data_IF_405733460120
#
_entry.id   IF_405733460120
#
_cell.length_a   1.000
_cell.length_b   1.000
_cell.length_c   1.000
_cell.angle_alpha   90.00
_cell.angle_beta   90.00
_cell.angle_gamma   90.00
#
_symmetry.space_group_name_H-M   'P 1'
#
loop_
_entity.id
_entity.type
_entity.pdbx_description
1 polymer ?
#
# COMPACT_ATOMS: atom_id res chain seq x y z
N UNK A 1 23.77 9.78 50.56
CA UNK A 1 24.05 9.05 51.62
C UNK A 1 25.51 8.27 51.27
N UNK A 2 25.87 8.36 51.76
CA UNK A 2 27.62 7.26 51.57
C UNK A 2 27.95 6.11 51.89
N UNK A 3 29.31 5.74 51.40
CA UNK A 3 30.30 4.83 51.66
C UNK A 3 31.19 3.94 51.16
N UNK A 4 32.23 3.44 50.51
CA UNK A 4 33.31 4.16 50.91
C UNK A 4 34.51 3.48 50.42
N UNK A 5 35.41 3.73 49.78
CA UNK A 5 37.05 3.16 50.08
C UNK A 5 37.41 1.99 49.94
N UNK A 6 38.59 1.34 49.38
CA UNK A 6 39.59 1.69 49.62
C UNK A 6 40.92 1.42 47.97
N UNK A 7 41.70 2.30 47.55
CA UNK A 7 42.74 2.50 47.71
C UNK A 7 43.48 3.45 46.82
N UNK A 8 44.49 4.26 47.07
CA UNK A 8 44.95 5.79 46.72
C UNK A 8 46.84 5.30 46.11
N UNK A 9 46.71 6.66 45.07
CA UNK A 9 47.75 7.32 45.50
C UNK A 9 49.51 6.20 45.18
N UNK A 10 49.91 6.51 44.30
CA UNK A 10 50.88 7.37 43.85
C UNK A 10 51.72 7.43 42.48
N UNK A 11 52.15 8.41 41.95
CA UNK A 11 53.34 8.94 40.48
C UNK A 11 54.18 9.44 41.54
N UNK A 12 55.56 9.34 40.95
CA UNK A 12 56.86 9.86 41.25
C UNK A 12 57.95 8.91 41.14
N UNK A 13 59.05 8.94 40.70
CA UNK A 13 59.79 9.58 39.44
C UNK A 13 61.20 9.28 38.95
N UNK A 14 61.30 9.79 38.56
CA UNK A 14 63.34 9.46 38.59
C UNK A 14 64.02 8.50 37.35
N UNK A 15 64.23 9.00 36.02
CA UNK A 15 65.47 9.01 35.58
C UNK A 15 66.72 9.09 36.14
N UNK A 16 67.81 8.57 35.44
CA UNK A 16 69.40 8.87 35.96
C UNK A 16 69.41 8.15 37.35
N UNK A 17 70.49 7.60 37.74
CA UNK A 17 71.92 7.57 37.31
C UNK A 17 73.24 6.60 37.11
N UNK A 18 73.65 6.35 36.32
CA UNK A 18 75.19 5.79 36.96
C UNK A 18 75.50 4.30 37.07
N UNK A 19 76.28 3.64 36.09
CA UNK A 19 77.73 3.62 35.64
C UNK A 19 78.41 2.88 36.88
N UNK A 20 79.35 1.79 36.13
CA UNK A 20 80.71 1.11 37.24
C UNK A 20 80.03 0.15 38.15
N UNK A 21 80.20 -1.25 37.03
CA UNK A 21 81.14 -2.54 37.02
C UNK A 21 81.41 -3.26 36.55
N UNK A 22 81.80 -3.18 34.67
CA UNK A 22 83.43 -3.17 34.71
C UNK A 22 83.54 -4.35 35.26
N UNK A 23 84.34 -5.04 33.75
CA UNK A 23 84.97 -5.89 33.46
C UNK A 23 85.47 -7.43 33.95
N UNK A 24 85.23 -8.35 33.75
CA UNK A 24 86.53 -9.22 33.27
C UNK A 24 86.26 -10.43 32.24
N UNK A 25 86.36 -11.46 31.62
CA UNK A 25 88.07 -10.61 30.41
C UNK A 25 87.95 -11.70 29.81
N UNK A 26 87.87 -12.49 28.22
CA UNK A 26 88.89 -12.78 27.30
C UNK A 26 90.64 -13.19 28.69
N UNK A 27 90.12 -14.55 28.42
CA UNK A 27 91.79 -15.31 28.93
C UNK A 27 91.68 -16.82 29.35
N UNK A 28 92.50 -17.55 28.64
CA UNK A 28 94.28 -17.54 28.68
C UNK A 28 94.50 -18.65 29.03
N UNK A 29 94.60 -20.13 28.40
CA UNK A 29 95.72 -21.05 28.30
C UNK A 29 96.62 -21.02 29.66
N UNK A 30 96.55 -21.79 30.26
CA UNK A 30 97.47 -22.94 30.86
C UNK A 30 96.87 -24.14 31.57
N UNK A 31 97.45 -24.79 31.66
CA UNK A 31 98.55 -25.69 31.69
C UNK A 31 98.93 -26.08 32.78
N UNK A 32 99.26 -27.23 32.32
CA UNK A 32 99.44 -28.87 32.98
C UNK A 32 100.03 -28.81 34.34
N UNK A 33 99.42 -29.85 35.43
CA UNK A 33 100.57 -30.47 36.49
C UNK A 33 100.20 -32.06 35.81
N UNK A 34 101.42 -32.36 36.14
CA UNK A 34 102.52 -33.67 35.99
C UNK A 34 102.44 -34.59 37.13
N UNK A 35 102.09 -35.63 37.45
CA UNK A 35 102.31 -36.41 38.17
C UNK A 35 101.72 -37.91 38.21
N UNK A 36 102.36 -38.99 38.32
CA UNK A 36 103.86 -39.65 38.16
C UNK A 36 103.81 -41.11 37.65
N UNK A 37 105.09 -41.42 36.93
CA UNK A 37 105.05 -42.98 36.33
C UNK A 37 105.04 -44.06 36.97
N UNK A 38 104.21 -45.25 36.66
CA UNK A 38 104.79 -46.51 36.82
C UNK A 38 104.95 -47.87 35.45
N UNK A 39 105.80 -47.85 35.49
CA UNK A 39 106.12 -48.68 34.18
C UNK A 39 106.06 -50.21 34.98
N UNK A 40 105.36 -50.61 34.34
CA UNK A 40 105.10 -52.45 34.71
C UNK A 40 105.35 -52.70 33.08
N UNK A 41 106.58 -53.65 32.97
CA UNK A 41 106.55 -54.23 31.92
C UNK A 41 105.78 -55.45 31.82
N UNK A 42 105.98 -55.67 30.41
CA UNK A 42 105.38 -56.66 29.91
C UNK A 42 104.78 -56.41 28.52
N UNK A 43 104.86 -55.77 27.86
CA UNK A 43 105.23 -57.59 26.69
C UNK A 43 103.79 -58.70 26.41
N UNK A 44 103.04 -57.49 25.68
CA UNK A 44 101.86 -58.46 25.35
C UNK A 44 101.82 -57.05 23.85
N UNK A 45 101.62 -57.25 22.62
CA UNK A 45 100.68 -56.77 21.25
C UNK A 45 99.12 -56.29 22.11
N UNK A 46 98.77 -55.59 23.39
CA UNK A 46 97.32 -55.40 23.05
C UNK A 46 97.02 -54.62 21.73
N UNK A 47 96.90 -55.74 21.13
CA UNK A 47 96.21 -55.33 19.50
C UNK A 47 95.59 -54.51 19.91
N UNK A 48 96.20 -53.06 19.03
CA UNK A 48 95.34 -51.74 18.47
C UNK A 48 93.89 -51.99 18.63
N UNK A 49 93.08 -52.91 18.07
CA UNK A 49 92.13 -53.85 18.14
C UNK A 49 91.02 -52.95 19.89
N UNK A 50 91.76 -53.58 20.87
CA UNK A 50 91.16 -53.48 21.83
C UNK A 50 90.62 -52.13 22.73
N UNK A 51 91.34 -51.55 22.54
CA UNK A 51 91.29 -49.68 22.54
C UNK A 51 90.25 -49.16 21.65
N UNK A 52 90.39 -49.87 20.36
CA UNK A 52 89.38 -49.48 19.21
C UNK A 52 87.97 -50.56 19.66
N UNK A 53 88.02 -51.60 20.13
CA UNK A 53 86.89 -51.85 20.73
C UNK A 53 86.01 -50.99 22.08
N UNK A 54 86.60 -50.59 22.71
CA UNK A 54 86.47 -49.87 23.98
C UNK A 54 85.53 -48.50 23.85
N UNK A 55 86.64 -47.98 22.72
CA UNK A 55 85.84 -46.76 21.66
C UNK A 55 84.83 -46.95 20.94
N UNK A 56 85.08 -47.84 20.30
CA UNK A 56 83.68 -48.19 19.21
C UNK A 56 82.68 -48.27 20.29
N UNK A 57 82.59 -49.21 21.50
CA UNK A 57 81.10 -49.71 22.49
C UNK A 57 80.75 -48.02 22.89
N UNK A 58 82.00 -47.05 23.68
CA UNK A 58 81.39 -46.16 24.10
C UNK A 58 81.24 -44.79 23.05
N UNK A 59 81.23 -44.74 21.24
CA UNK A 59 80.87 -44.25 20.53
C UNK A 59 78.97 -44.58 19.91
N UNK A 60 79.58 -45.89 20.30
CA UNK A 60 77.80 -46.67 19.55
C UNK A 60 77.14 -45.98 21.05
N UNK A 61 77.40 -46.66 22.35
CA UNK A 61 76.43 -45.54 23.40
C UNK A 61 76.25 -44.15 23.19
N UNK A 62 77.27 -43.55 22.77
CA UNK A 62 77.14 -41.86 22.55
C UNK A 62 76.24 -42.01 21.51
N UNK A 63 76.56 -42.47 20.33
CA UNK A 63 75.29 -42.38 19.34
C UNK A 63 74.02 -42.51 19.51
N UNK A 64 73.54 -43.73 20.51
CA UNK A 64 72.02 -44.50 20.66
C UNK A 64 71.77 -43.11 21.89
N UNK A 65 72.68 -42.83 22.87
CA UNK A 65 72.10 -41.66 23.29
C UNK A 65 71.45 -40.07 22.71
N UNK A 66 72.45 -40.12 21.77
CA UNK A 66 72.52 -38.74 20.70
C UNK A 66 71.50 -39.00 20.01
N UNK A 67 71.00 -40.23 19.61
CA UNK A 67 69.80 -40.34 18.80
C UNK A 67 68.60 -39.97 19.33
N UNK A 68 68.36 -40.65 20.99
CA UNK A 68 67.09 -40.37 22.01
C UNK A 68 67.04 -39.00 22.11
N UNK A 69 68.05 -38.28 22.18
CA UNK A 69 67.83 -36.88 22.35
C UNK A 69 67.20 -35.98 21.38
N UNK A 70 67.82 -36.29 20.23
CA UNK A 70 67.41 -35.82 18.93
C UNK A 70 65.64 -35.98 18.64
N UNK A 71 65.73 -37.49 18.89
CA UNK A 71 64.22 -37.95 18.79
C UNK A 71 63.40 -37.49 19.66
N UNK A 72 63.58 -36.81 20.59
CA UNK A 72 62.78 -35.96 21.92
C UNK A 72 62.91 -34.64 21.16
N UNK A 73 64.11 -34.03 21.02
CA UNK A 73 64.07 -32.70 20.40
C UNK A 73 63.25 -32.49 19.53
N UNK A 74 63.04 -33.62 18.24
CA UNK A 74 62.42 -33.01 17.05
C UNK A 74 60.82 -33.58 17.84
N UNK A 75 60.54 -34.03 18.42
CA UNK A 75 59.08 -34.25 18.71
C UNK A 75 58.79 -32.61 19.96
N UNK A 76 59.44 -32.76 20.59
CA UNK A 76 58.98 -31.24 21.16
C UNK A 76 59.27 -29.56 20.28
N UNK A 77 59.91 -30.09 19.27
CA UNK A 77 60.12 -28.99 18.92
C UNK A 77 58.74 -29.04 17.85
N UNK A 78 58.28 -30.29 17.11
CA UNK A 78 56.74 -30.20 16.81
C UNK A 78 55.37 -29.72 17.17
N UNK A 79 55.54 -29.85 18.71
CA UNK A 79 54.96 -30.08 19.76
C UNK A 79 54.84 -28.36 19.36
N UNK A 80 56.13 -27.72 19.81
CA UNK A 80 56.16 -25.98 19.87
C UNK A 80 55.52 -25.62 18.64
N UNK A 81 56.10 -26.05 17.24
CA UNK A 81 55.14 -25.59 16.60
C UNK A 81 53.74 -25.59 16.19
N UNK A 82 53.28 -26.63 16.96
CA UNK A 82 51.72 -26.69 16.90
C UNK A 82 51.48 -25.89 17.82
N UNK A 83 51.59 -25.66 18.99
CA UNK A 83 51.43 -24.86 19.93
C UNK A 83 51.40 -23.29 19.44
N UNK A 84 52.28 -23.04 18.81
CA UNK A 84 52.62 -21.72 18.10
C UNK A 84 51.58 -21.18 16.80
N UNK A 85 51.23 -22.47 15.93
CA UNK A 85 50.27 -22.11 15.53
C UNK A 85 48.48 -22.37 16.01
N UNK A 86 48.68 -22.56 17.45
CA UNK A 86 47.22 -22.65 17.82
C UNK A 86 47.26 -21.62 18.43
N UNK A 87 48.33 -20.65 19.12
CA UNK A 87 48.69 -19.29 20.04
C UNK A 87 47.50 -18.18 18.41
N UNK A 88 48.20 -18.30 17.38
CA UNK A 88 47.93 -17.55 16.22
C UNK A 88 46.44 -17.65 15.68
N UNK A 89 45.92 -18.92 15.62
CA UNK A 89 44.50 -19.19 15.50
C UNK A 89 43.87 -18.29 16.33
N UNK A 90 44.20 -18.76 17.64
CA UNK A 90 43.26 -18.02 19.08
C UNK A 90 43.45 -16.83 18.93
N UNK A 91 44.39 -16.06 18.47
CA UNK A 91 44.85 -14.16 18.38
C UNK A 91 44.03 -14.11 17.46
N UNK A 92 44.07 -14.89 15.77
CA UNK A 92 42.90 -14.43 15.22
C UNK A 92 41.47 -14.09 15.32
N UNK A 93 40.73 -15.70 15.75
CA UNK A 93 39.86 -15.70 16.20
C UNK A 93 39.36 -14.36 17.30
N UNK A 94 40.48 -13.96 18.61
CA UNK A 94 40.22 -13.00 19.28
C UNK A 94 40.27 -11.19 19.00
N UNK A 95 40.88 -11.47 17.65
CA UNK A 95 40.71 -10.41 16.93
C UNK A 95 39.76 -10.14 16.23
N UNK A 96 39.19 -10.89 15.70
CA UNK A 96 37.90 -11.00 14.86
C UNK A 96 36.48 -10.98 15.63
N UNK A 97 36.69 -11.96 16.48
CA UNK A 97 35.64 -11.51 17.82
C UNK A 97 35.42 -10.07 18.57
N UNK A 98 36.68 -9.64 18.61
CA UNK A 98 36.93 -8.53 19.11
C UNK A 98 36.66 -6.88 18.18
N UNK A 99 36.16 -7.39 17.23
CA UNK A 99 35.85 -6.69 15.82
C UNK A 99 34.02 -6.59 16.22
N UNK A 100 33.82 -8.19 15.64
CA UNK A 100 32.45 -8.16 15.85
C UNK A 100 31.56 -7.96 16.96
N UNK A 101 32.69 -7.71 18.62
CA UNK A 101 31.71 -6.93 19.78
C UNK A 101 30.98 -5.62 19.52
N UNK A 102 32.47 -5.24 18.94
CA UNK A 102 32.44 -3.57 18.17
C UNK A 102 30.92 -3.14 17.20
N UNK A 103 31.10 -3.73 16.56
CA UNK A 103 29.83 -3.62 15.63
C UNK A 103 28.68 -4.04 16.37
N UNK A 104 28.60 -5.29 17.49
CA UNK A 104 27.40 -5.28 17.92
C UNK A 104 27.25 -4.07 18.71
N UNK A 105 28.31 -3.17 18.97
CA UNK A 105 28.44 -1.94 20.58
C UNK A 105 27.65 -1.08 19.76
N UNK A 106 28.04 -1.25 18.64
CA UNK A 106 27.43 0.04 17.65
C UNK A 106 25.92 -0.06 17.32
N UNK A 107 25.33 -1.05 16.73
CA UNK A 107 24.23 -1.21 16.45
C UNK A 107 23.24 -1.15 17.47
N UNK A 108 23.53 -1.89 18.58
CA UNK A 108 22.94 -1.61 19.92
C UNK A 108 22.82 -0.10 20.31
N UNK A 109 23.89 0.69 20.18
CA UNK A 109 23.76 2.03 20.40
C UNK A 109 22.54 2.98 19.46
N UNK A 110 22.91 2.47 18.23
CA UNK A 110 21.88 2.88 17.18
C UNK A 110 20.75 2.54 17.21
N UNK A 111 20.62 1.53 17.72
CA UNK A 111 18.90 0.98 17.96
C UNK A 111 18.46 1.53 19.55
N UNK A 112 19.17 2.18 20.27
CA UNK A 112 18.94 2.81 21.42
C UNK A 112 17.73 3.72 20.72
N UNK A 113 19.26 4.94 20.41
CA UNK A 113 18.80 6.16 19.74
C UNK A 113 17.92 5.97 18.81
N UNK A 114 17.15 5.15 18.15
CA UNK A 114 15.98 4.92 17.28
C UNK A 114 14.47 4.82 18.30
N UNK A 115 14.75 3.67 19.27
CA UNK A 115 13.74 3.58 20.16
C UNK A 115 13.29 4.83 20.80
N UNK A 116 14.25 5.90 21.27
CA UNK A 116 14.47 7.19 21.82
C UNK A 116 13.50 7.86 20.72
N UNK A 117 14.32 7.93 19.60
CA UNK A 117 13.12 8.68 18.49
C UNK A 117 11.61 8.14 18.39
N UNK A 118 11.94 6.91 18.06
CA UNK A 118 9.96 6.26 18.16
C UNK A 118 9.13 6.38 19.15
N UNK A 119 9.95 6.65 20.32
CA UNK A 119 9.11 6.66 21.66
C UNK A 119 8.62 8.44 21.74
N UNK A 120 9.58 9.40 21.07
CA UNK A 120 9.06 10.40 20.59
C UNK A 120 7.61 10.58 19.82
N UNK A 121 8.00 10.03 18.54
CA UNK A 121 6.97 10.17 17.68
C UNK A 121 5.86 9.35 17.80
N UNK A 122 5.75 8.21 18.56
CA UNK A 122 4.52 7.87 19.12
C UNK A 122 4.10 8.91 20.38
N UNK A 123 4.37 9.05 21.24
CA UNK A 123 3.90 10.35 21.81
C UNK A 123 3.57 11.63 20.96
N UNK A 124 3.70 12.12 19.96
CA UNK A 124 3.69 13.16 19.36
C UNK A 124 2.29 12.37 18.23
N UNK A 125 2.50 11.88 17.70
CA UNK A 125 1.03 10.72 16.97
C UNK A 125 0.20 10.89 18.13
N UNK A 126 0.15 10.43 19.13
CA UNK A 126 -0.60 10.16 20.09
C UNK A 126 -1.45 11.18 20.69
N UNK A 127 -0.87 12.35 20.84
CA UNK A 127 -1.44 13.93 21.37
C UNK A 127 -1.94 14.73 19.52
N UNK A 128 -1.27 14.53 18.56
CA UNK A 128 -2.35 14.33 17.11
C UNK A 128 -3.58 14.24 17.32
N UNK A 129 -3.49 13.10 16.89
CA UNK A 129 -4.93 11.87 16.98
C UNK A 129 -5.91 12.40 18.00
N UNK A 130 -5.24 12.98 19.75
CA UNK A 130 -6.39 13.42 20.40
C UNK A 130 -6.68 15.08 20.05
N UNK A 131 -6.18 15.51 19.23
CA UNK A 131 -6.05 17.46 18.69
C UNK A 131 -7.10 16.90 17.23
N UNK A 132 -7.16 16.17 17.10
CA UNK A 132 -8.50 16.13 15.87
C UNK A 132 -9.20 15.57 15.88
N UNK A 133 -9.20 14.27 16.62
CA UNK A 133 -10.87 14.36 17.46
C UNK A 133 -11.33 14.78 17.99
N UNK A 134 -10.61 15.82 18.38
CA UNK A 134 -11.28 17.07 19.40
C UNK A 134 -12.00 18.11 17.89
N UNK A 135 -11.17 18.18 17.84
CA UNK A 135 -11.31 19.32 16.21
C UNK A 135 -12.76 18.58 15.11
N UNK A 136 -12.57 17.57 14.82
CA UNK A 136 -13.35 16.56 14.37
C UNK A 136 -14.87 16.38 14.76
N UNK A 137 -14.77 16.50 16.52
CA UNK A 137 -15.78 16.44 16.82
C UNK A 137 -16.50 17.73 17.16
N UNK A 138 -15.84 19.16 17.24
CA UNK A 138 -16.40 20.72 16.96
C UNK A 138 -17.27 20.60 16.05
N UNK A 139 -16.37 20.58 14.38
CA UNK A 139 -16.83 20.30 13.25
C UNK A 139 -18.15 20.03 12.81
N UNK A 140 -18.22 18.88 13.55
CA UNK A 140 -19.48 17.53 13.24
C UNK A 140 -20.70 18.33 13.83
N UNK A 141 -20.04 18.88 15.32
CA UNK A 141 -21.27 20.01 16.05
C UNK A 141 -21.96 20.57 15.45
N UNK A 142 -20.80 21.67 14.63
CA UNK A 142 -21.10 22.84 13.97
C UNK A 142 -21.86 22.47 12.62
N UNK A 143 -21.54 21.66 11.44
CA UNK A 143 -22.37 20.83 10.54
C UNK A 143 -23.69 20.21 10.83
N UNK A 144 -23.97 19.74 12.01
CA UNK A 144 -25.26 19.39 12.62
C UNK A 144 -26.04 20.53 12.58
N UNK A 145 -25.16 21.69 13.52
CA UNK A 145 -26.33 22.95 13.52
C UNK A 145 -26.86 23.62 12.88
N UNK A 146 -25.82 23.74 11.47
CA UNK A 146 -26.20 24.69 10.37
C UNK A 146 -27.08 23.89 9.32
N UNK A 147 -27.20 22.30 9.58
CA UNK A 147 -27.89 21.83 9.09
C UNK A 147 -29.18 22.03 9.65
N UNK A 148 -29.47 22.05 11.17
CA UNK A 148 -30.57 21.90 11.64
C UNK A 148 -31.69 23.31 11.16
N UNK A 149 -30.47 24.36 11.42
CA UNK A 149 -30.81 26.10 10.75
C UNK A 149 -31.08 26.09 9.63
N UNK A 150 -30.52 25.47 8.26
CA UNK A 150 -30.99 25.20 6.74
C UNK A 150 -32.44 24.69 6.89
N UNK A 151 -32.50 23.49 7.89
CA UNK A 151 -33.89 22.88 8.20
C UNK A 151 -35.11 23.85 8.13
N UNK A 152 -34.74 24.40 9.18
CA UNK A 152 -35.59 25.46 9.73
C UNK A 152 -35.82 26.58 8.80
N UNK A 153 -35.79 27.24 8.05
CA UNK A 153 -35.44 28.26 7.27
C UNK A 153 -36.12 27.46 5.77
N UNK A 154 -35.83 26.26 5.42
CA UNK A 154 -36.52 25.70 4.60
C UNK A 154 -37.89 25.37 5.17
N UNK A 155 -38.00 25.02 5.89
CA UNK A 155 -39.74 24.98 6.46
C UNK A 155 -40.04 26.55 6.57
N UNK A 156 -39.61 27.12 6.64
CA UNK A 156 -40.42 28.38 6.55
C UNK A 156 -40.79 29.10 5.09
N UNK A 157 -39.39 28.84 4.85
CA UNK A 157 -39.72 28.73 2.98
C UNK A 157 -41.50 27.93 2.46
N UNK A 158 -41.18 26.80 2.74
CA UNK A 158 -42.37 25.69 2.48
C UNK A 158 -43.85 26.19 3.24
N UNK A 159 -43.82 27.23 4.14
CA UNK A 159 -44.88 27.42 4.81
C UNK A 159 -45.26 28.66 4.35
N UNK A 160 -44.57 29.74 3.84
CA UNK A 160 -44.78 30.69 2.73
C UNK A 160 -45.29 30.68 1.54
N UNK A 161 -44.89 29.58 0.97
CA UNK A 161 -45.20 28.81 -0.38
C UNK A 161 -46.09 28.13 -0.07
N UNK A 162 -46.60 27.48 1.06
CA UNK A 162 -48.34 27.14 1.23
C UNK A 162 -49.34 28.14 1.43
N UNK A 163 -48.52 29.82 1.89
CA UNK A 163 -49.81 30.45 2.57
C UNK A 163 -49.75 31.54 1.23
N UNK A 164 -48.94 31.54 0.70
CA UNK A 164 -48.89 32.58 -0.78
C UNK A 164 -49.73 31.22 -1.76
N UNK A 165 -50.17 30.24 -1.73
CA UNK A 165 -50.99 29.75 -2.67
C UNK A 165 -52.67 29.92 -2.43
N UNK A 166 -53.22 30.56 -1.47
CA UNK A 166 -54.29 31.21 -1.16
C UNK A 166 -54.91 32.24 -2.61
N UNK A 167 -53.84 32.62 -3.51
CA UNK A 167 -54.62 33.15 -5.00
C UNK A 167 -54.04 32.40 -5.86
N UNK A 168 -54.36 30.93 -5.99
CA UNK A 168 -53.86 29.94 -6.09
C UNK A 168 -53.44 29.92 -7.97
N UNK A 169 -52.06 29.80 -8.53
CA UNK A 169 -51.43 29.74 -9.47
C UNK A 169 -52.25 27.91 -9.70
N UNK A 170 -52.89 27.23 -9.86
CA UNK A 170 -53.59 25.95 -10.38
C UNK A 170 -51.67 25.46 -11.20
N UNK A 171 -50.61 25.53 -11.23
CA UNK A 171 -49.56 24.41 -11.50
C UNK A 171 -49.61 23.71 -13.36
N UNK A 172 -50.60 23.19 -13.06
CA UNK A 172 -51.55 22.27 -13.82
C UNK A 172 -53.09 22.01 -13.83
N UNK A 173 -53.49 22.44 -14.91
CA UNK A 173 -55.33 21.92 -14.48
C UNK A 173 -55.83 20.47 -13.66
N UNK A 174 -57.25 20.98 -13.18
CA UNK A 174 -57.68 19.25 -12.72
C UNK A 174 -57.71 18.37 -13.76
N UNK A 175 -56.96 17.00 -13.60
CA UNK A 175 -56.76 16.10 -13.83
C UNK A 175 -55.37 15.55 -14.75
N UNK A 176 -54.37 16.99 -14.82
CA UNK A 176 -53.59 16.79 -15.32
C UNK A 176 -52.10 16.14 -14.49
N UNK A 177 -51.24 15.10 -15.03
CA UNK A 177 -50.33 15.23 -13.87
C UNK A 177 -48.57 15.97 -14.31
N UNK A 178 -48.22 16.68 -13.15
CA UNK A 178 -47.07 17.58 -13.58
C UNK A 178 -45.72 16.88 -12.70
N UNK A 179 -44.87 16.59 -14.50
CA UNK A 179 -43.64 15.90 -14.21
C UNK A 179 -42.71 16.97 -14.91
N UNK A 180 -40.84 17.09 -14.61
CA UNK A 180 -40.37 18.42 -14.74
C UNK A 180 -40.50 19.56 -15.35
N UNK A 181 -41.37 20.25 -15.19
CA UNK A 181 -41.62 21.48 -15.61
C UNK A 181 -43.12 21.30 -16.93
N UNK A 182 -43.12 20.68 -16.94
CA UNK A 182 -44.73 20.22 -17.96
C UNK A 182 -46.13 19.45 -16.78
N UNK A 183 -47.17 19.28 -17.65
CA UNK A 183 -48.59 19.07 -17.07
C UNK A 183 -48.67 17.91 -18.57
N UNK A 184 -49.26 16.71 -18.16
CA UNK A 184 -49.27 15.65 -19.04
C UNK A 184 -50.55 15.23 -18.53
N UNK A 185 -51.36 15.08 -19.65
CA UNK A 185 -53.06 14.55 -19.74
C UNK A 185 -52.96 13.31 -20.35
N UNK A 186 -53.42 12.27 -20.18
CA UNK A 186 -54.21 11.00 -20.61
C UNK A 186 -55.54 10.85 -19.99
N UNK A 187 -55.94 10.51 -21.41
CA UNK A 187 -57.17 10.50 -21.84
C UNK A 187 -57.80 9.20 -21.63
N UNK A 188 -59.41 9.34 -21.15
CA UNK A 188 -59.94 8.18 -20.94
C UNK A 188 -60.94 7.58 -22.18
N UNK A 189 -60.99 8.79 -22.73
CA UNK A 189 -61.58 8.37 -23.96
C UNK A 189 -60.79 7.99 -25.33
N UNK A 190 -61.33 7.46 -26.47
CA UNK A 190 -60.35 7.06 -27.36
C UNK A 190 -61.20 7.75 -28.89
N UNK A 191 -60.01 8.16 -29.59
CA UNK A 191 -60.18 8.93 -30.76
C UNK A 191 -59.36 8.46 -32.03
N UNK A 192 -59.29 8.61 -33.52
CA UNK A 192 -58.78 9.04 -34.28
C UNK A 192 -57.71 9.92 -34.16
N UNK A 193 -56.01 10.00 -34.83
CA UNK A 193 -55.34 10.72 -34.54
C UNK A 193 -55.15 12.27 -34.53
N UNK A 194 -56.15 12.48 -35.59
CA UNK A 194 -56.20 13.90 -35.71
C UNK A 194 -56.97 14.23 -34.90
N UNK A 195 -58.32 13.85 -34.52
CA UNK A 195 -59.20 14.38 -33.46
C UNK A 195 -58.67 14.44 -31.93
N UNK A 196 -57.61 13.93 -31.86
CA UNK A 196 -56.58 13.60 -30.31
C UNK A 196 -55.41 14.61 -30.32
N UNK A 197 -55.43 15.03 -31.43
CA UNK A 197 -54.06 16.19 -31.95
C UNK A 197 -55.26 17.12 -31.74
N UNK A 198 -56.77 17.75 -32.19
CA UNK A 198 -57.60 19.11 -32.04
C UNK A 198 -57.79 18.78 -30.42
N UNK A 199 -57.85 17.79 -30.21
CA UNK A 199 -58.68 17.44 -28.13
C UNK A 199 -57.37 18.23 -27.63
N UNK A 200 -55.93 17.80 -27.53
CA UNK A 200 -54.91 18.71 -26.82
C UNK A 200 -54.83 19.90 -26.94
N UNK A 201 -54.68 20.65 -28.92
CA UNK A 201 -54.92 21.98 -29.00
C UNK A 201 -56.22 22.62 -28.21
N UNK A 202 -57.64 22.05 -28.55
CA UNK A 202 -58.68 22.21 -27.75
C UNK A 202 -58.21 23.05 -26.06
N UNK A 203 -57.32 22.48 -25.92
CA UNK A 203 -57.06 22.18 -23.79
C UNK A 203 -55.53 23.05 -23.97
N UNK A 204 -55.19 23.74 -25.08
CA UNK A 204 -54.34 24.69 -25.06
C UNK A 204 -52.58 23.64 -24.86
N UNK A 205 -53.02 22.94 -25.17
CA UNK A 205 -52.10 21.82 -25.25
C UNK A 205 -51.32 20.98 -26.74
N UNK A 206 -50.28 19.90 -26.99
CA UNK A 206 -49.83 19.79 -28.31
C UNK A 206 -50.26 18.05 -27.77
N UNK A 207 -50.23 16.87 -28.63
CA UNK A 207 -49.76 15.93 -28.38
C UNK A 207 -48.50 15.58 -27.92
N UNK A 208 -47.98 14.47 -26.80
CA UNK A 208 -47.07 14.18 -26.55
C UNK A 208 -45.96 14.28 -27.68
N UNK A 209 -44.59 14.75 -26.98
CA UNK A 209 -43.19 15.05 -27.91
C UNK A 209 -42.47 13.99 -27.00
N UNK A 210 -41.56 13.00 -27.19
CA UNK A 210 -40.96 12.52 -26.58
C UNK A 210 -39.86 12.26 -27.14
N UNK A 211 -38.53 13.15 -26.63
CA UNK A 211 -37.29 13.38 -26.57
C UNK A 211 -36.38 13.51 -25.75
N UNK A 212 -37.12 12.32 -24.82
CA UNK A 212 -35.91 11.94 -23.80
C UNK A 212 -36.37 10.55 -23.67
N UNK A 213 -35.30 9.63 -22.72
CA UNK A 213 -35.34 8.41 -22.09
C UNK A 213 -36.42 8.87 -20.64
N UNK A 214 -36.32 9.78 -19.68
CA UNK A 214 -36.43 10.29 -18.73
C UNK A 214 -38.34 10.50 -18.77
N UNK A 215 -38.21 11.33 -20.01
CA UNK A 215 -39.88 11.24 -20.70
C UNK A 215 -40.44 10.02 -20.78
N UNK A 216 -40.37 9.21 -21.12
CA UNK A 216 -40.26 8.20 -22.01
C UNK A 216 -41.02 7.01 -20.95
N UNK A 217 -39.85 7.12 -19.84
CA UNK A 217 -40.33 6.41 -18.48
C UNK A 217 -41.25 6.56 -17.63
N UNK A 218 -41.45 7.95 -17.61
CA UNK A 218 -42.15 8.78 -16.87
C UNK A 218 -43.74 8.48 -17.81
N UNK A 219 -43.96 8.32 -19.07
CA UNK A 219 -45.24 7.75 -19.90
C UNK A 219 -45.45 6.60 -19.52
N UNK A 220 -44.56 5.47 -19.78
CA UNK A 220 -44.56 3.63 -19.74
C UNK A 220 -45.23 3.81 -18.21
N UNK A 221 -44.80 4.47 -17.35
CA UNK A 221 -45.72 4.27 -15.75
C UNK A 221 -46.82 4.66 -15.48
N UNK A 222 -47.65 5.82 -16.32
CA UNK A 222 -48.53 6.02 -16.42
C UNK A 222 -49.59 6.22 -17.30
N UNK A 223 -49.26 5.41 -18.29
CA UNK A 223 -49.92 4.57 -18.81
C UNK A 223 -51.08 3.61 -18.45
N UNK A 224 -50.83 3.23 -17.75
CA UNK A 224 -51.66 1.65 -16.83
C UNK A 224 -51.62 0.72 -18.08
N UNK A 225 -50.89 0.30 -18.83
CA UNK A 225 -50.81 -0.59 -19.94
C UNK A 225 -52.23 -0.79 -21.00
N UNK A 226 -52.62 1.04 -21.20
CA UNK A 226 -53.27 1.25 -22.15
C UNK A 226 -52.01 1.62 -23.22
N UNK A 227 -53.15 1.64 -24.48
CA UNK A 227 -52.59 2.55 -25.82
C UNK A 227 -52.32 4.24 -25.90
N UNK A 228 -51.97 4.82 -26.40
CA UNK A 228 -52.03 6.07 -26.67
C UNK A 228 -51.40 6.89 -27.54
N UNK A 229 -52.08 7.43 -28.14
CA UNK A 229 -51.27 8.18 -30.19
C UNK A 229 -50.53 9.48 -29.37
N UNK A 230 -49.42 9.68 -29.48
CA UNK A 230 -48.47 10.55 -29.33
C UNK A 230 -48.59 11.72 -30.66
N UNK A 231 -47.51 12.42 -30.47
CA UNK A 231 -47.27 13.21 -31.22
C UNK A 231 -46.40 12.91 -32.60
N UNK A 232 -46.07 12.25 -32.90
CA UNK A 232 -45.25 11.69 -33.85
C UNK A 232 -45.84 10.82 -35.21
N UNK A 233 -45.72 11.71 -36.34
CA UNK A 233 -46.12 11.07 -37.43
C UNK A 233 -45.59 11.44 -38.87
N UNK A 234 -46.29 10.74 -39.85
CA UNK A 234 -45.00 10.63 -41.18
C UNK A 234 -46.37 11.39 -42.35
N UNK A 235 -47.10 11.61 -42.02
CA UNK A 235 -48.82 12.01 -42.55
C UNK A 235 -48.00 12.81 -44.11
N UNK A 236 -47.08 13.74 -43.75
CA UNK A 236 -46.41 14.59 -44.90
C UNK A 236 -45.36 14.16 -45.83
N UNK A 237 -44.96 12.79 -45.74
CA UNK A 237 -44.00 12.13 -46.34
C UNK A 237 -43.32 10.95 -45.42
N UNK A 238 -43.99 10.01 -46.22
CA UNK A 238 -43.70 8.59 -45.77
C UNK A 238 -42.21 8.46 -45.27
N UNK A 239 -42.19 7.80 -44.60
CA UNK A 239 -40.61 7.16 -43.99
C UNK A 239 -39.90 8.67 -43.31
N UNK A 240 -40.78 9.71 -43.38
CA UNK A 240 -40.15 10.99 -43.02
C UNK A 240 -40.58 11.45 -41.74
N UNK A 241 -41.06 10.85 -40.05
CA UNK A 241 -41.04 11.35 -39.15
C UNK A 241 -40.98 12.63 -38.57
N UNK A 242 -42.05 13.25 -38.29
CA UNK A 242 -41.81 14.56 -37.43
C UNK A 242 -43.00 14.51 -36.17
N UNK A 243 -42.65 15.33 -35.20
CA UNK A 243 -43.58 15.64 -34.31
C UNK A 243 -44.34 16.98 -34.47
N UNK A 244 -45.63 16.59 -33.68
CA UNK A 244 -46.34 18.03 -34.11
C UNK A 244 -46.22 18.93 -34.13
N UNK A 245 -45.21 19.69 -33.31
CA UNK A 245 -44.52 20.65 -33.15
C UNK A 245 -43.36 20.99 -34.47
N UNK A 246 -43.22 19.85 -35.50
CA UNK A 246 -42.39 20.22 -36.60
C UNK A 246 -40.98 20.02 -36.23
N UNK A 247 -40.76 19.23 -35.16
CA UNK A 247 -39.25 19.14 -34.33
C UNK A 247 -39.04 17.93 -35.05
N UNK A 248 -37.42 17.49 -35.35
CA UNK A 248 -36.92 16.40 -36.05
C UNK A 248 -37.05 15.41 -34.78
N UNK A 249 -36.87 14.42 -35.16
CA UNK A 249 -37.10 12.99 -34.07
C UNK A 249 -35.66 13.00 -33.73
N UNK A 250 -34.78 13.00 -32.68
CA UNK A 250 -34.07 13.24 -31.69
C UNK A 250 -33.63 12.00 -30.96
N UNK A 251 -35.17 11.38 -30.40
CA UNK A 251 -35.30 9.89 -29.41
C UNK A 251 -36.26 9.15 -30.08
N UNK A 252 -35.81 7.93 -29.88
CA UNK A 252 -37.10 6.93 -30.57
C UNK A 252 -37.09 5.73 -29.15
N UNK A 253 -38.12 5.15 -29.12
CA UNK A 253 -38.82 3.99 -28.54
C UNK A 253 -39.45 3.07 -29.49
N UNK A 254 -39.07 3.21 -30.97
CA UNK A 254 -39.70 2.09 -31.56
C UNK A 254 -39.79 0.40 -30.77
N UNK A 255 -40.89 0.02 -30.99
CA UNK A 255 -41.35 -1.58 -30.95
C UNK A 255 -39.97 -2.72 -32.00
N UNK A 256 -39.73 -3.76 -31.64
CA UNK A 256 -39.31 -4.54 -32.99
C UNK A 256 -40.24 -4.84 -33.88
N UNK A 257 -39.28 -4.15 -35.24
CA UNK A 257 -39.81 -4.17 -36.57
C UNK A 257 -40.64 -3.06 -36.82
N UNK A 258 -40.51 -1.81 -36.21
CA UNK A 258 -41.37 -1.10 -36.61
C UNK A 258 -40.08 0.64 -36.47
N UNK A 259 -41.13 1.53 -37.38
CA UNK A 259 -41.93 1.27 -38.27
C UNK A 259 -42.30 0.55 -39.44
N UNK A 260 -43.24 -0.15 -40.09
CA UNK A 260 -43.18 -1.39 -40.71
C UNK A 260 -44.65 -1.18 -42.06
N UNK A 261 -45.24 -0.07 -42.20
CA UNK A 261 -46.14 0.86 -42.46
C UNK A 261 -47.39 -0.09 -43.17
N UNK A 262 -47.34 -1.31 -42.10
CA UNK A 262 -48.75 -2.27 -42.35
C UNK A 262 -49.62 -1.80 -43.24
N UNK A 263 -49.95 -2.30 -44.42
CA UNK A 263 -50.44 -2.42 -45.76
C UNK A 263 -50.96 -0.81 -45.83
N UNK A 264 -49.93 -0.10 -46.09
CA UNK A 264 -49.73 0.73 -46.86
C UNK A 264 -50.22 2.18 -46.88
N UNK A 265 -50.50 2.68 -45.16
CA UNK A 265 -50.74 3.71 -44.85
C UNK A 265 -50.88 3.66 -43.43
N UNK A 266 -49.43 3.56 -42.95
CA UNK A 266 -49.74 4.14 -41.49
C UNK A 266 -48.81 4.95 -40.45
N UNK A 267 -49.42 6.30 -40.96
CA UNK A 267 -48.94 7.49 -41.32
C UNK A 267 -48.69 7.60 -39.31
N UNK A 268 -49.36 7.47 -38.86
CA UNK A 268 -49.74 7.81 -37.46
C UNK A 268 -49.07 7.02 -36.24
N UNK A 269 -48.24 7.89 -35.06
CA UNK A 269 -47.70 6.78 -34.12
C UNK A 269 -48.61 6.83 -32.63
N UNK A 270 -48.73 5.60 -32.34
CA UNK A 270 -49.01 5.26 -30.64
C UNK A 270 -48.31 4.64 -30.21
N UNK A 271 -47.91 5.07 -28.50
CA UNK A 271 -47.12 4.31 -27.58
C UNK A 271 -47.97 3.00 -27.38
N UNK A 272 -47.93 2.11 -27.28
CA UNK A 272 -48.13 0.41 -26.91
C UNK A 272 -48.12 0.27 -25.60
N UNK A 273 -48.38 -0.97 -25.10
CA UNK A 273 -48.89 -0.96 -23.37
C UNK A 273 -47.47 -1.10 -22.49
N UNK A 274 -46.16 -1.33 -22.92
CA UNK A 274 -45.58 -1.48 -22.57
C UNK A 274 -44.11 -0.14 -22.98
N UNK A 275 -44.81 0.47 -23.66
CA UNK A 275 -44.15 1.85 -23.82
C UNK A 275 -43.41 1.69 -24.86
N UNK A 276 -43.43 0.92 -25.84
CA UNK A 276 -42.88 1.02 -27.17
C UNK A 276 -43.61 1.71 -28.76
N UNK A 277 -43.25 1.94 -29.66
CA UNK A 277 -44.09 3.03 -30.58
C UNK A 277 -44.44 1.65 -31.74
N UNK A 278 -45.51 2.68 -32.17
CA UNK A 278 -45.88 0.96 -33.18
C UNK A 278 -46.97 2.44 -34.08
N UNK A 279 -46.30 2.71 -35.60
CA UNK A 279 -47.05 2.92 -36.70
C UNK A 279 -47.87 2.73 -36.93
N UNK A 280 -49.40 3.67 -36.64
CA UNK A 280 -50.76 2.51 -37.30
C UNK A 280 -51.20 3.65 -38.04
N UNK A 281 -52.35 2.87 -38.87
CA UNK A 281 -53.31 3.90 -39.55
C UNK A 281 -54.25 4.97 -38.56
N UNK A 282 -53.67 6.20 -39.12
CA UNK A 282 -54.32 7.94 -38.09
C UNK A 282 -56.31 7.42 -37.59
N UNK A 283 -56.46 6.71 -38.38
CA UNK A 283 -58.45 5.98 -38.32
C UNK A 283 -58.42 5.19 -37.80
N UNK A 284 -57.73 4.69 -36.68
CA UNK A 284 -58.22 3.82 -35.77
C UNK A 284 -58.92 4.74 -34.56
N UNK A 285 -59.61 4.15 -33.72
CA UNK A 285 -60.33 4.54 -32.93
C UNK A 285 -60.32 4.46 -31.51
N UNK A 286 -59.74 2.82 -31.55
CA UNK A 286 -59.51 2.24 -29.98
C UNK A 286 -58.33 2.77 -29.24
N UNK A 287 -57.46 3.74 -29.75
CA UNK A 287 -56.47 4.44 -28.85
C UNK A 287 -56.91 5.70 -28.20
N UNK A 288 -56.19 5.47 -26.82
CA UNK A 288 -56.36 6.80 -26.35
C UNK A 288 -55.08 7.91 -27.00
N UNK A 289 -55.40 9.12 -26.38
CA UNK A 289 -54.03 10.35 -26.07
C UNK A 289 -53.47 10.38 -25.48
N UNK A 290 -52.21 11.29 -25.09
CA UNK A 290 -51.63 11.89 -24.24
C UNK A 290 -51.63 13.44 -24.61
N UNK A 291 -51.77 14.55 -23.88
CA UNK A 291 -51.61 15.77 -24.56
C UNK A 291 -50.21 16.17 -23.39
N UNK A 292 -49.49 17.24 -23.97
CA UNK A 292 -48.79 18.10 -22.55
C UNK A 292 -48.70 19.47 -23.31
N UNK A 293 -48.46 20.44 -21.72
CA UNK A 293 -48.22 21.70 -22.33
C UNK A 293 -47.07 21.92 -20.72
N UNK A 294 -46.76 22.99 -21.37
CA UNK A 294 -45.70 23.54 -19.82
C UNK A 294 -46.75 24.14 -18.51
N UNK A 295 -46.24 24.07 -17.59
CA UNK A 295 -47.25 24.44 -16.53
C UNK A 295 -47.21 25.84 -16.39
N UNK A 296 -47.99 26.78 -15.72
CA UNK A 296 -48.15 28.41 -16.08
C UNK A 296 -48.50 28.58 -14.59
N UNK A 297 -47.82 29.88 -14.48
CA UNK A 297 -47.95 30.63 -13.35
C UNK A 297 -47.43 32.13 -13.61
#
# INVERSE_FOLDING_TARGET
MPSGSIYQKCEESDQETLKEQETEMTFGRAGNSLMQCGRGVNGEEKSILTLYAVHAVSFVLWAVLLAMVIGKYSEMSKELEQLRTDQSVLRGNGSETGKQLKTLHFNQSTMHSTEVELATDLKRLQSDQAALKTEVSEDLAKAKSDRDDIRAEAYKILDAVQKGNDSACSICPAGWLLNAGNCYYFSTEQKHWSYAKQACKDQGAMLIIIDSNQKQEFLTKNANGKQYWIGLHDVSNEGTFIWVDDSSVSYSNWNQGEPNNFGSGEDCVMMVKDGKWNDATCVMNEVGWICEKKWTC
#
